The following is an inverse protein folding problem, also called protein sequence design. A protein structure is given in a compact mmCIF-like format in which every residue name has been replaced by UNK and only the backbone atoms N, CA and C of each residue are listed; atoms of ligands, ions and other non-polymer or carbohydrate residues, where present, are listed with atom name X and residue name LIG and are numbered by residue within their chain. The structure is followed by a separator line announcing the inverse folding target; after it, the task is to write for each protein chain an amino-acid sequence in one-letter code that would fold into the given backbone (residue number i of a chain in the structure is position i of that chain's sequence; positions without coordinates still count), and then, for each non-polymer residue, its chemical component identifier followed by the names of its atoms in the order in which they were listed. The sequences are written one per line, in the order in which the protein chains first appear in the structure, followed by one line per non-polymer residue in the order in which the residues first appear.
data_IF_453457023520
#
_entry.id   IF_453457023520
#
_cell.length_a   1.000
_cell.length_b   1.000
_cell.length_c   1.000
_cell.angle_alpha   90.00
_cell.angle_beta   90.00
_cell.angle_gamma   90.00
#
_symmetry.space_group_name_H-M   'P 1'
#
loop_
_entity.id
_entity.type
_entity.pdbx_description
1 polymer ?
#
# COMPACT_ATOMS: atom_id res chain seq x y z
N UNK A 1 21.08 -21.26 10.07
CA UNK A 1 19.97 -20.44 10.22
C UNK A 1 20.20 -19.31 8.87
N UNK A 2 20.73 -19.96 7.59
CA UNK A 2 21.82 -19.17 6.75
C UNK A 2 21.38 -18.57 5.76
N UNK A 3 20.43 -18.85 4.80
CA UNK A 3 19.73 -17.82 3.53
C UNK A 3 18.71 -17.20 3.94
N UNK A 4 17.53 -17.22 4.51
CA UNK A 4 15.85 -16.88 4.79
C UNK A 4 15.89 -15.44 5.29
N UNK A 5 17.12 -15.21 6.18
CA UNK A 5 16.56 -13.43 6.56
C UNK A 5 16.56 -12.46 6.07
N UNK A 6 17.07 -12.20 4.70
CA UNK A 6 17.42 -11.03 3.70
C UNK A 6 15.74 -11.62 3.08
N UNK A 7 15.31 -12.37 2.56
CA UNK A 7 14.19 -12.85 1.97
C UNK A 7 13.23 -12.26 2.26
N UNK A 8 12.97 -11.88 3.84
CA UNK A 8 11.71 -11.55 4.35
C UNK A 8 11.22 -10.13 4.19
N UNK A 9 12.27 -8.79 3.78
CA UNK A 9 11.86 -7.92 3.96
C UNK A 9 12.07 -7.59 1.33
N UNK A 10 12.36 -8.54 0.96
CA UNK A 10 13.03 -8.26 -0.53
C UNK A 10 11.22 -8.03 -1.13
N UNK A 11 10.56 -8.04 -1.01
CA UNK A 11 9.16 -7.98 -1.16
C UNK A 11 8.43 -6.99 -0.65
N UNK A 12 8.72 -6.17 0.52
CA UNK A 12 8.04 -5.02 0.95
C UNK A 12 7.98 -3.95 0.52
N UNK A 13 9.39 -3.50 -0.03
CA UNK A 13 9.69 -2.31 -0.84
C UNK A 13 9.11 -2.00 -1.76
N UNK A 14 9.45 -2.96 -2.87
CA UNK A 14 8.45 -3.22 -3.88
C UNK A 14 6.94 -3.22 -4.23
N UNK A 15 6.55 -4.16 -3.58
CA UNK A 15 5.19 -3.63 -2.53
C UNK A 15 4.94 -1.98 -2.63
N UNK A 16 5.56 -1.92 -1.97
CA UNK A 16 5.24 -0.55 -1.03
C UNK A 16 5.02 0.82 -2.57
N UNK A 17 6.25 0.68 -3.14
CA UNK A 17 6.28 1.59 -4.22
C UNK A 17 5.48 1.85 -4.89
N UNK A 18 4.99 0.35 -5.69
CA UNK A 18 3.60 0.04 -6.35
C UNK A 18 2.40 0.49 -6.13
N UNK A 19 2.21 0.11 -4.67
CA UNK A 19 1.08 0.52 -4.15
C UNK A 19 1.04 2.11 -4.12
N UNK A 20 2.10 3.13 -3.69
CA UNK A 20 1.92 4.49 -4.14
C UNK A 20 2.08 4.64 -5.64
N UNK A 21 2.28 4.23 -6.40
CA UNK A 21 2.54 4.72 -7.72
C UNK A 21 0.85 4.23 -8.19
N UNK A 22 0.43 3.16 -8.38
CA UNK A 22 -0.99 2.94 -8.13
C UNK A 22 -2.43 3.97 -7.81
N UNK A 23 -2.32 4.29 -6.87
CA UNK A 23 -2.91 5.26 -5.57
C UNK A 23 -2.24 6.42 -6.90
N UNK A 24 -1.25 6.78 -7.41
CA UNK A 24 -1.53 8.40 -7.69
C UNK A 24 -1.92 7.96 -9.40
N UNK A 25 -1.81 6.85 -10.43
CA UNK A 25 -2.50 6.98 -11.29
C UNK A 25 -3.70 6.66 -11.21
N UNK A 26 -4.50 6.35 -10.19
CA UNK A 26 -5.90 6.27 -9.87
C UNK A 26 -6.40 7.54 -9.83
N UNK A 27 -5.46 8.12 -8.73
CA UNK A 27 -5.82 9.53 -8.35
C UNK A 27 -5.87 10.59 -9.85
N UNK A 28 -5.18 10.47 -10.46
CA UNK A 28 -4.75 11.37 -12.04
C UNK A 28 -6.48 10.57 -12.92
N UNK A 29 -6.12 9.47 -12.69
CA UNK A 29 -7.99 9.11 -13.89
C UNK A 29 -9.36 9.41 -13.01
N UNK A 30 -8.98 9.60 -11.50
CA UNK A 30 -10.37 9.92 -11.12
C UNK A 30 -10.22 11.79 -11.10
N UNK A 31 -9.79 12.25 -11.99
CA UNK A 31 -9.69 13.95 -11.38
C UNK A 31 -11.26 14.62 -11.85
N UNK A 32 -12.10 13.72 -12.80
CA UNK A 32 -13.16 14.62 -13.34
C UNK A 32 -14.52 13.65 -11.94
N UNK A 33 -14.33 13.21 -11.24
CA UNK A 33 -15.14 12.28 -10.07
C UNK A 33 -14.45 12.69 -8.75
N UNK A 34 -15.22 14.04 -8.00
CA UNK A 34 -14.66 14.74 -7.46
C UNK A 34 -15.31 13.75 -5.59
N UNK A 35 -15.90 12.77 -6.13
CA UNK A 35 -16.61 11.76 -4.90
C UNK A 35 -15.70 10.49 -4.58
N UNK A 36 -15.38 10.35 -6.22
CA UNK A 36 -14.55 8.75 -5.59
C UNK A 36 -13.03 9.48 -5.37
N UNK A 37 -12.83 10.44 -6.24
CA UNK A 37 -11.41 11.36 -5.66
C UNK A 37 -11.35 11.17 -4.61
N UNK A 38 -12.02 12.11 -3.73
CA UNK A 38 -11.91 11.80 -2.13
C UNK A 38 -11.96 10.90 -1.05
N UNK A 39 -12.87 9.66 -1.75
CA UNK A 39 -13.02 7.82 -1.48
C UNK A 39 -10.98 7.58 -1.92
N UNK A 40 -10.78 7.74 -2.76
CA UNK A 40 -9.17 7.44 -2.98
C UNK A 40 -8.39 8.13 -2.29
N UNK A 41 -8.13 9.12 -2.26
CA UNK A 41 -7.72 10.30 -1.50
C UNK A 41 -7.34 9.75 0.07
N UNK A 42 -8.48 9.75 0.59
CA UNK A 42 -8.98 8.95 2.23
C UNK A 42 -8.07 7.87 2.32
N UNK A 43 -7.87 6.65 1.04
CA UNK A 43 -7.48 5.42 0.97
C UNK A 43 -6.08 5.51 1.06
N UNK A 44 -5.90 6.35 0.23
CA UNK A 44 -4.18 6.73 0.26
C UNK A 44 -3.61 7.28 1.73
N UNK A 45 -3.89 8.34 1.81
CA UNK A 45 -4.05 9.03 3.11
C UNK A 45 -3.41 7.84 4.11
N UNK A 46 -4.84 7.02 4.49
CA UNK A 46 -4.40 5.93 5.38
C UNK A 46 -3.49 4.59 5.17
N UNK A 47 -3.19 4.66 3.91
CA UNK A 47 -2.01 3.52 3.23
C UNK A 47 -0.53 4.54 4.22
N UNK A 48 -1.05 5.70 3.42
CA UNK A 48 0.81 6.67 3.66
C UNK A 48 0.91 6.72 5.68
N UNK A 49 -0.04 6.45 6.16
CA UNK A 49 -0.12 6.25 7.90
C UNK A 49 0.18 4.85 7.81
N UNK A 50 -0.20 3.44 7.43
CA UNK A 50 0.49 2.29 7.29
C UNK A 50 1.57 1.97 7.32
N UNK A 51 2.80 3.27 6.42
CA UNK A 51 3.73 2.87 5.81
C UNK A 51 4.60 3.65 7.33
N UNK A 52 4.51 4.68 7.46
CA UNK A 52 4.86 5.33 9.06
C UNK A 52 5.12 4.60 9.89
N UNK A 53 3.52 3.95 10.08
CA UNK A 53 3.58 2.85 11.34
C UNK A 53 4.21 1.56 11.37
N UNK A 54 4.61 1.23 9.94
CA UNK A 54 5.75 -0.20 9.82
C UNK A 54 7.26 0.09 9.55
N UNK A 55 7.28 1.83 9.32
CA UNK A 55 8.76 2.18 9.45
C UNK A 55 9.16 2.38 11.30
N UNK A 56 8.19 2.73 12.21
CA UNK A 56 7.98 2.91 13.25
C UNK A 56 8.23 1.31 14.29
N UNK A 57 7.69 0.48 13.93
CA UNK A 57 7.85 -1.27 13.74
C UNK A 57 8.59 -1.61 13.72
N UNK A 58 9.64 -1.54 12.44
CA UNK A 58 10.65 -2.01 11.85
C UNK A 58 12.11 -1.59 13.09
N UNK A 59 11.26 -0.03 13.18
CA UNK A 59 12.60 0.79 14.25
C UNK A 59 12.65 -0.22 15.56
N UNK A 60 11.65 -0.58 16.45
CA UNK A 60 11.45 -1.61 17.21
C UNK A 60 12.04 -3.03 16.84
N UNK A 61 11.76 -3.44 15.64
CA UNK A 61 12.61 -4.68 15.55
C UNK A 61 14.58 -3.87 15.06
N UNK A 62 14.75 -3.42 15.08
CA UNK A 62 16.42 -2.70 15.07
C UNK A 62 16.53 -3.13 16.61
N UNK A 63 15.70 -2.38 17.67
CA UNK A 63 15.96 -1.65 18.88
C UNK A 63 16.27 -2.72 19.63
N UNK A 64 15.09 -3.66 19.28
CA UNK A 64 14.79 -5.23 20.05
C UNK A 64 16.44 -6.14 19.87
N UNK A 65 16.69 -6.01 18.22
CA UNK A 65 18.05 -6.91 17.98
C UNK A 65 19.24 -6.51 18.10
N UNK A 66 19.33 -5.22 18.71
CA UNK A 66 20.32 -4.37 19.49
C UNK A 66 20.42 -4.65 20.64
N UNK A 67 19.15 -4.87 21.25
CA UNK A 67 19.70 -5.02 22.91
C UNK A 67 19.60 -6.72 22.57
N UNK A 68 19.59 -7.59 21.96
CA UNK A 68 20.29 -9.16 21.94
C UNK A 68 21.32 -9.25 22.00
N UNK A 69 21.91 -7.78 20.88
CA UNK A 69 23.63 -7.90 20.72
C UNK A 69 23.62 -7.60 21.66
N UNK A 70 23.67 -6.09 22.19
CA UNK A 70 24.73 -5.20 23.10
C UNK A 70 24.29 -6.15 24.24
N UNK A 71 23.31 -6.25 24.69
CA UNK A 71 23.35 -6.51 26.40
C UNK A 71 23.16 -8.38 26.62
N UNK A 72 21.56 -8.61 25.75
CA UNK A 72 21.44 -10.06 26.23
C UNK A 72 22.45 -11.06 26.12
N UNK A 73 22.56 -11.12 24.54
CA UNK A 73 23.97 -11.91 24.49
C UNK A 73 25.66 -12.26 25.26
N UNK A 74 25.91 -10.84 25.73
CA UNK A 74 27.21 -10.66 26.53
C UNK A 74 26.78 -11.05 28.14
N UNK A 75 25.49 -10.99 28.57
CA UNK A 75 25.10 -11.33 29.57
C UNK A 75 25.01 -12.70 29.89
N UNK A 76 24.11 -13.77 29.28
CA UNK A 76 24.37 -15.06 29.38
C UNK A 76 25.41 -15.21 28.73
N UNK A 77 26.18 -15.17 28.16
CA UNK A 77 27.70 -15.32 27.92
C UNK A 77 28.35 -15.64 29.51
N UNK A 78 28.62 -14.38 30.12
CA UNK A 78 29.26 -14.27 31.32
C UNK A 78 28.72 -15.20 32.32
N UNK A 79 27.42 -15.39 32.34
CA UNK A 79 26.23 -16.13 33.16
C UNK A 79 26.98 -17.87 33.05
N UNK A 80 26.93 -18.34 32.18
CA UNK A 80 27.18 -19.43 31.39
C UNK A 80 28.66 -19.74 31.89
N UNK A 81 29.50 -18.76 31.52
CA UNK A 81 31.01 -18.67 31.54
C UNK A 81 31.31 -18.76 33.63
N UNK A 82 30.26 -18.18 33.98
CA UNK A 82 30.62 -18.46 35.32
C UNK A 82 29.61 -19.82 35.83
N UNK A 83 28.93 -19.80 35.39
CA UNK A 83 27.70 -21.32 35.95
C UNK A 83 27.07 -20.32 36.88
N UNK A 84 26.48 -19.26 36.65
CA UNK A 84 25.57 -18.33 37.12
C UNK A 84 24.30 -18.41 36.68
N UNK A 85 23.76 -19.89 36.85
CA UNK A 85 22.03 -20.16 36.54
C UNK A 85 20.78 -19.64 36.75
N UNK A 86 21.01 -18.98 38.06
CA UNK A 86 19.90 -17.67 38.03
C UNK A 86 19.93 -16.42 37.37
N UNK A 87 21.37 -15.90 37.06
CA UNK A 87 21.75 -14.68 36.21
C UNK A 87 21.10 -15.64 34.57
N UNK A 88 21.12 -16.28 33.98
CA UNK A 88 21.31 -17.21 32.87
C UNK A 88 19.80 -17.00 32.68
N UNK A 89 19.04 -17.40 33.54
CA UNK A 89 17.24 -17.28 33.39
C UNK A 89 16.58 -16.03 33.34
N UNK A 90 17.21 -15.04 34.48
CA UNK A 90 17.05 -13.93 35.04
C UNK A 90 17.29 -13.37 32.86
N UNK A 91 18.39 -13.50 32.56
CA UNK A 91 18.18 -12.71 31.17
C UNK A 91 17.58 -13.72 29.90
N UNK A 92 17.60 -14.50 29.93
CA UNK A 92 16.25 -15.03 29.25
C UNK A 92 15.02 -14.55 29.56
N UNK A 93 14.30 -14.14 30.30
CA UNK A 93 13.10 -14.29 31.21
C UNK A 93 13.12 -12.20 30.33
N UNK A 94 13.97 -11.67 30.53
CA UNK A 94 13.95 -10.33 29.97
C UNK A 94 13.98 -10.35 28.41
N UNK A 95 14.50 -11.09 27.56
CA UNK A 95 14.66 -11.77 26.24
C UNK A 95 13.33 -12.08 26.10
N UNK A 96 12.52 -12.51 26.69
CA UNK A 96 10.81 -13.20 26.53
C UNK A 96 9.65 -12.12 26.82
N UNK A 97 10.38 -10.80 27.38
CA UNK A 97 9.28 -10.24 27.53
C UNK A 97 9.68 -8.97 26.36
N UNK A 98 10.80 -8.89 25.92
CA UNK A 98 11.26 -7.95 24.80
C UNK A 98 10.23 -8.98 23.16
N UNK A 99 10.68 -9.75 23.23
CA UNK A 99 9.74 -11.02 21.61
C UNK A 99 8.42 -10.54 22.06
N UNK A 100 8.00 -11.06 23.37
CA UNK A 100 6.49 -10.94 23.66
C UNK A 100 6.17 -9.59 23.26
N UNK A 101 6.50 -8.58 23.39
CA UNK A 101 6.46 -7.17 23.06
C UNK A 101 6.02 -6.73 21.33
N UNK A 102 7.23 -7.41 20.92
CA UNK A 102 7.40 -7.27 19.46
C UNK A 102 6.28 -8.55 18.62
N UNK A 103 5.44 -9.94 19.13
CA UNK A 103 4.76 -10.72 19.05
C UNK A 103 3.32 -9.52 18.81
N UNK A 104 2.76 -8.80 19.60
CA UNK A 104 1.54 -7.92 19.74
C UNK A 104 1.62 -7.11 19.06
N UNK A 105 3.15 -6.20 18.86
CA UNK A 105 3.05 -4.88 17.75
C UNK A 105 2.96 -5.53 16.46
N UNK A 106 3.62 -6.55 15.90
CA UNK A 106 3.40 -7.13 14.65
C UNK A 106 1.95 -7.55 14.51
N UNK A 107 1.41 -8.34 15.62
CA UNK A 107 -0.07 -8.37 15.15
C UNK A 107 -1.00 -7.57 14.82
N UNK A 108 -0.67 -6.27 15.80
CA UNK A 108 -1.90 -5.10 15.91
C UNK A 108 -1.54 -4.81 14.84
N UNK A 109 -0.64 -4.71 13.84
CA UNK A 109 -0.55 -4.53 12.64
C UNK A 109 -0.63 -4.90 11.83
N UNK A 110 -0.86 -6.67 11.39
CA UNK A 110 -1.44 -7.15 10.65
C UNK A 110 -3.12 -6.30 10.54
N UNK A 111 -3.86 -7.14 11.40
CA UNK A 111 -5.04 -6.22 11.84
C UNK A 111 -5.32 -4.77 11.51
N UNK A 112 -4.13 -4.37 11.36
CA UNK A 112 -4.59 -2.54 10.93
C UNK A 112 -4.34 -3.07 9.24
N UNK A 113 -4.11 -3.53 8.62
CA UNK A 113 -3.18 -4.01 7.41
C UNK A 113 -5.07 -4.82 6.74
N UNK A 114 -5.47 -6.16 7.45
CA UNK A 114 -7.09 -6.26 6.96
C UNK A 114 -7.89 -5.12 7.31
N UNK A 115 -7.54 -4.64 8.06
CA UNK A 115 -8.76 -3.21 8.24
C UNK A 115 -9.09 -2.58 7.01
N UNK A 116 -7.65 -2.30 6.95
CA UNK A 116 -7.59 -0.97 5.79
C UNK A 116 -7.42 -1.70 3.98
N UNK A 117 -6.99 -3.56 4.24
CA UNK A 117 -7.04 -4.05 2.87
C UNK A 117 -9.14 -4.34 2.62
N UNK A 118 -9.64 -4.56 3.69
CA UNK A 118 -11.34 -4.36 3.67
C UNK A 118 -12.02 -2.84 3.19
N UNK A 119 -11.24 -1.97 3.42
CA UNK A 119 -11.57 -0.67 3.37
C UNK A 119 -11.17 -0.23 1.32
N UNK A 120 -10.06 -0.42 1.35
CA UNK A 120 -9.55 -0.71 -0.08
C UNK A 120 -10.44 -1.52 -1.29
N UNK A 121 -10.72 -2.32 -0.64
CA UNK A 121 -12.11 -3.56 -1.18
C UNK A 121 -13.08 -2.41 -1.64
N UNK A 122 -13.78 -2.10 -0.13
CA UNK A 122 -14.73 -1.14 -0.64
C UNK A 122 -14.73 0.09 -2.02
N UNK A 123 -13.89 0.78 -1.54
CA UNK A 123 -13.51 1.53 -2.30
C UNK A 123 -13.32 1.38 -3.69
N UNK A 124 -12.87 0.38 -4.55
CA UNK A 124 -13.23 -0.65 -5.58
C UNK A 124 -14.34 -0.47 -6.27
N UNK A 125 -15.13 -1.63 -5.19
CA UNK A 125 -16.49 -1.51 -6.08
C UNK A 125 -17.39 -0.11 -5.99
N UNK A 126 -17.00 0.99 -4.84
CA UNK A 126 -17.60 1.96 -5.13
C UNK A 126 -17.23 2.67 -6.43
N UNK A 127 -16.19 2.47 -6.99
CA UNK A 127 -15.17 3.15 -8.04
C UNK A 127 -16.05 2.45 -9.10
N UNK A 128 -15.91 0.85 -9.19
CA UNK A 128 -16.83 0.22 -10.39
C UNK A 128 -18.31 0.84 -10.28
N UNK A 129 -19.19 0.43 -9.42
CA UNK A 129 -20.03 1.07 -9.50
C UNK A 129 -20.33 2.44 -10.40
N UNK A 130 -19.96 3.95 -9.53
CA UNK A 130 -19.82 4.59 -10.29
C UNK A 130 -19.24 4.88 -11.51
N UNK A 131 -18.36 3.80 -12.13
CA UNK A 131 -18.10 3.59 -13.38
C UNK A 131 -18.92 3.26 -14.62
N UNK A 132 -19.28 2.44 -13.74
CA UNK A 132 -20.82 1.42 -14.59
C UNK A 132 -22.23 2.68 -14.64
N UNK A 133 -22.56 3.51 -14.07
CA UNK A 133 -23.43 4.55 -13.82
C UNK A 133 -22.99 5.10 -14.78
N UNK A 134 -21.85 6.18 -14.79
CA UNK A 134 -21.42 6.98 -15.83
C UNK A 134 -21.44 6.58 -16.88
N UNK A 135 -20.97 4.97 -17.17
CA UNK A 135 -20.91 4.53 -18.52
C UNK A 135 -22.27 4.54 -19.31
N UNK A 136 -23.62 3.76 -18.34
CA UNK A 136 -24.72 3.78 -18.33
C UNK A 136 -25.29 5.59 -19.17
N UNK A 137 -24.70 6.52 -18.25
CA UNK A 137 -25.30 7.91 -18.55
C UNK A 137 -24.44 8.46 -19.85
N UNK A 138 -23.62 7.91 -20.17
CA UNK A 138 -22.93 8.41 -21.37
C UNK A 138 -23.89 7.84 -22.47
N UNK A 139 -23.84 6.80 -22.17
CA UNK A 139 -24.17 5.22 -23.37
C UNK A 139 -25.88 6.51 -23.35
N UNK A 140 -26.82 6.72 -22.46
CA UNK A 140 -28.16 7.34 -22.85
C UNK A 140 -27.76 8.86 -23.10
N UNK A 141 -26.85 9.71 -22.87
CA UNK A 141 -26.92 11.23 -23.48
C UNK A 141 -26.31 11.16 -24.68
N UNK A 142 -25.26 10.13 -25.34
CA UNK A 142 -24.83 9.87 -26.36
C UNK A 142 -26.31 9.68 -27.48
N UNK A 143 -27.30 8.56 -26.81
CA UNK A 143 -28.62 8.58 -27.73
C UNK A 143 -29.55 9.78 -27.76
N UNK A 144 -29.54 10.46 -26.62
CA UNK A 144 -30.25 11.84 -26.96
C UNK A 144 -29.58 12.87 -27.50
N UNK A 145 -28.02 12.54 -27.74
CA UNK A 145 -27.25 13.79 -28.68
C UNK A 145 -27.24 13.31 -30.15
N UNK A 146 -27.29 12.25 -30.39
CA UNK A 146 -28.00 11.46 -31.52
C UNK A 146 -29.10 11.89 -32.19
N UNK A 147 -29.91 11.80 -31.12
CA UNK A 147 -31.50 12.39 -31.91
C UNK A 147 -31.99 13.61 -31.60
N UNK A 148 -31.35 14.16 -31.16
CA UNK A 148 -31.16 15.88 -30.95
C UNK A 148 -30.57 16.76 -32.22
N UNK A 149 -29.15 15.78 -33.09
CA UNK A 149 -28.49 16.09 -34.20
C UNK A 149 -29.72 16.04 -35.52
N UNK A 150 -30.28 14.73 -35.58
CA UNK A 150 -31.20 14.56 -35.89
C UNK A 150 -32.30 15.45 -36.26
N UNK A 151 -32.93 16.10 -35.64
CA UNK A 151 -34.03 16.86 -35.39
C UNK A 151 -33.61 18.42 -35.96
N UNK A 152 -32.19 18.45 -35.65
CA UNK A 152 -31.10 20.05 -35.74
C UNK A 152 -31.12 19.71 -37.43
N UNK A 153 -30.65 18.59 -38.01
CA UNK A 153 -30.56 18.48 -39.63
C UNK A 153 -31.99 18.96 -40.22
N UNK A 154 -32.99 17.72 -39.53
CA UNK A 154 -34.74 18.40 -40.27
C UNK A 154 -35.02 19.69 -40.14
N UNK A 155 -34.48 20.11 -39.73
CA UNK A 155 -35.21 21.75 -39.04
C UNK A 155 -34.07 22.87 -40.01
N UNK A 156 -33.02 22.45 -40.02
CA UNK A 156 -31.73 23.18 -41.02
C UNK A 156 -32.46 22.54 -42.57
N UNK A 157 -32.87 21.27 -43.24
CA UNK A 157 -33.78 20.90 -44.24
C UNK A 157 -35.18 22.00 -44.66
N UNK A 158 -35.63 22.41 -43.36
CA UNK A 158 -36.88 22.61 -43.59
C UNK A 158 -36.82 24.41 -43.98
N UNK A 159 -35.93 24.90 -42.93
CA UNK A 159 -35.23 26.26 -42.84
C UNK A 159 -34.96 26.90 -44.82
N UNK A 160 -34.61 25.16 -45.49
CA UNK A 160 -33.89 26.27 -46.59
C UNK A 160 -35.34 25.99 -48.00
N UNK A 161 -36.08 24.85 -47.38
CA UNK A 161 -37.22 24.96 -48.68
C UNK A 161 -38.57 26.03 -48.82
N UNK A 162 -38.51 26.70 -48.00
CA UNK A 162 -39.21 27.83 -47.80
C UNK A 162 -39.08 29.34 -48.26
N UNK A 163 -38.50 29.43 -49.29
CA UNK A 163 -38.36 31.04 -50.10
C UNK A 163 -39.55 32.06 -50.08
N UNK A 164 -41.21 31.32 -49.86
CA UNK A 164 -42.13 31.71 -50.00
C UNK A 164 -43.24 31.89 -49.42
N UNK A 165 -43.03 31.37 -47.37
CA UNK A 165 -44.27 31.87 -46.45
C UNK A 165 -43.62 32.55 -45.39
N UNK A 166 -43.04 33.35 -45.42
CA UNK A 166 -41.87 33.52 -44.07
C UNK A 166 -41.61 35.18 -43.25
N UNK A 167 -42.88 35.43 -42.78
CA UNK A 167 -42.46 36.25 -41.67
C UNK A 167 -42.19 35.57 -40.21
N UNK A 168 -43.87 34.75 -39.99
CA UNK A 168 -43.98 34.63 -38.78
C UNK A 168 -43.78 32.93 -38.10
N UNK A 169 -43.70 32.47 -39.32
CA UNK A 169 -43.43 30.84 -38.63
C UNK A 169 -41.91 30.81 -39.29
N UNK A 170 -40.95 31.69 -38.97
CA UNK A 170 -39.21 31.78 -38.99
C UNK A 170 -39.00 32.17 -37.84
N UNK A 171 -39.64 33.29 -36.52
CA UNK A 171 -39.63 33.50 -35.70
C UNK A 171 -39.63 32.45 -34.74
N UNK A 172 -40.52 31.68 -34.80
CA UNK A 172 -41.00 29.91 -33.70
C UNK A 172 -40.24 29.04 -34.39
N UNK A 173 -39.69 28.86 -35.54
CA UNK A 173 -38.76 28.12 -35.63
C UNK A 173 -37.38 28.38 -35.61
N UNK A 174 -36.81 29.67 -35.70
CA UNK A 174 -35.41 29.74 -35.23
C UNK A 174 -35.09 29.67 -33.50
N UNK A 175 -36.54 29.90 -32.58
CA UNK A 175 -36.05 29.82 -31.13
C UNK A 175 -36.05 28.41 -30.47
N UNK A 176 -37.01 27.69 -31.39
CA UNK A 176 -36.64 26.14 -31.39
C UNK A 176 -35.13 25.62 -31.63
N UNK A 177 -35.04 26.32 -32.79
CA UNK A 177 -33.41 25.96 -33.22
C UNK A 177 -32.50 25.94 -31.61
N UNK A 178 -32.48 27.48 -31.66
CA UNK A 178 -31.82 28.37 -30.66
C UNK A 178 -31.40 26.90 -29.25
N UNK A 179 -32.94 26.90 -29.17
CA UNK A 179 -33.21 25.69 -27.53
C UNK A 179 -32.79 24.84 -28.12
N UNK A 180 -32.61 24.07 -29.41
CA UNK A 180 -32.16 22.56 -29.27
C UNK A 180 -30.76 22.47 -29.19
N UNK A 181 -29.69 23.93 -29.90
CA UNK A 181 -28.56 23.73 -29.49
C UNK A 181 -28.13 24.25 -28.74
N UNK A 182 -28.59 24.74 -27.43
CA UNK A 182 -28.34 24.76 -26.06
C UNK A 182 -27.83 23.43 -25.34
N UNK A 183 -29.38 23.00 -25.81
CA UNK A 183 -29.51 21.18 -25.04
C UNK A 183 -28.28 20.48 -25.39
N UNK A 184 -27.74 20.46 -26.96
CA UNK A 184 -26.86 19.75 -27.43
C UNK A 184 -25.56 20.37 -26.99
N UNK A 185 -25.28 21.66 -26.94
CA UNK A 185 -24.21 22.05 -26.05
C UNK A 185 -23.93 21.74 -24.25
N UNK A 186 -24.95 21.10 -23.94
CA UNK A 186 -25.06 21.65 -22.17
C UNK A 186 -24.88 19.57 -22.26
N UNK A 187 -25.65 18.81 -23.05
CA UNK A 187 -25.18 17.48 -23.47
C UNK A 187 -23.75 16.98 -23.38
N UNK A 188 -23.47 17.42 -24.85
CA UNK A 188 -21.62 17.35 -25.07
C UNK A 188 -20.80 17.89 -24.05
N UNK A 189 -21.04 18.41 -22.83
CA UNK A 189 -20.42 19.28 -21.89
C UNK A 189 -20.15 18.24 -20.97
N UNK A 190 -20.81 17.70 -20.73
CA UNK A 190 -21.34 16.15 -19.21
C UNK A 190 -21.12 15.31 -19.68
N UNK A 191 -20.03 14.53 -21.61
CA UNK A 191 -19.70 13.33 -21.51
C UNK A 191 -18.05 13.34 -20.84
N UNK A 192 -17.96 12.69 -19.95
CA UNK A 192 -16.88 11.83 -19.29
C UNK A 192 -16.41 10.68 -19.28
N UNK A 193 -16.07 10.35 -20.27
CA UNK A 193 -15.83 8.89 -19.76
C UNK A 193 -14.50 8.52 -18.50
N UNK A 194 -14.71 7.53 -17.43
CA UNK A 194 -13.73 6.91 -17.02
C UNK A 194 -12.97 6.52 -17.20
N UNK A 195 -11.61 6.37 -17.26
CA UNK A 195 -10.51 5.71 -17.97
C UNK A 195 -10.37 3.68 -17.14
N UNK A 196 -10.33 2.93 -18.44
CA UNK A 196 -10.23 1.24 -18.27
C UNK A 196 -9.60 1.26 -16.94
N UNK A 197 -8.69 1.83 -16.40
CA UNK A 197 -7.97 1.03 -15.63
C UNK A 197 -8.03 1.41 -14.45
N UNK A 198 -8.75 1.58 -13.21
CA UNK A 198 -8.85 1.99 -11.80
C UNK A 198 -7.67 1.15 -11.36
N UNK A 199 -6.72 0.97 -10.83
CA UNK A 199 -5.95 0.10 -10.71
C UNK A 199 -5.98 0.07 -8.97
N UNK A 200 -7.00 0.36 -8.19
CA UNK A 200 -7.14 -0.14 -7.18
C UNK A 200 -6.96 -1.99 -6.85
N UNK A 201 -7.54 -2.48 -8.29
CA UNK A 201 -7.50 -4.31 -7.13
C UNK A 201 -5.95 -4.42 -7.49
N UNK A 202 -4.94 -3.82 -7.89
CA UNK A 202 -3.53 -4.02 -7.66
C UNK A 202 -3.04 -3.48 -6.59
N UNK A 203 -3.32 -2.58 -6.26
CA UNK A 203 -2.93 -1.54 -4.89
C UNK A 203 -3.51 -2.76 -4.07
N UNK A 204 -4.96 -3.25 -3.96
CA UNK A 204 -5.38 -4.31 -3.09
C UNK A 204 -4.19 -5.89 -3.01
N UNK A 205 -3.63 -6.08 -3.83
CA UNK A 205 -2.99 -7.19 -4.19
C UNK A 205 -1.64 -6.55 -3.46
N UNK A 206 -0.86 -6.07 -3.50
CA UNK A 206 0.60 -5.54 -2.80
C UNK A 206 -0.09 -5.27 -1.41
N UNK A 207 -1.09 -4.16 -1.05
CA UNK A 207 -1.16 -4.20 0.27
C UNK A 207 -1.42 -5.63 0.83
N UNK A 208 -2.02 -6.67 0.44
CA UNK A 208 -2.08 -8.12 0.99
C UNK A 208 -0.57 -8.71 0.78
N UNK A 209 0.20 -8.65 -0.68
CA UNK A 209 0.99 -8.86 0.21
C UNK A 209 1.89 -8.55 1.05
N UNK A 210 2.18 -7.01 1.25
CA UNK A 210 2.74 -6.92 2.55
C UNK A 210 1.91 -7.20 4.01
N UNK A 211 1.32 -7.24 3.74
CA UNK A 211 -0.11 -8.59 5.43
C UNK A 211 0.44 -9.50 5.04
N UNK A 212 0.61 -10.56 4.07
CA UNK A 212 1.22 -11.48 4.14
C UNK A 212 2.98 -11.91 4.34
N UNK A 213 3.47 -10.66 4.32
CA UNK A 213 4.76 -10.70 4.85
C UNK A 213 4.49 -10.50 6.59
N UNK A 214 3.75 -9.20 7.14
CA UNK A 214 3.78 -9.09 8.25
C UNK A 214 3.44 -10.23 9.22
N UNK A 215 2.43 -10.94 8.55
CA UNK A 215 1.82 -12.51 9.04
C UNK A 215 3.06 -13.71 9.48
N UNK A 216 3.73 -13.52 8.11
CA UNK A 216 5.47 -14.10 8.76
C UNK A 216 6.22 -13.55 9.27
N UNK A 217 6.25 -12.49 10.00
CA UNK A 217 6.77 -12.00 10.83
C UNK A 217 6.72 -12.15 12.29
N UNK A 218 5.48 -12.02 12.49
CA UNK A 218 4.78 -12.88 13.47
C UNK A 218 5.46 -14.16 13.79
N UNK A 219 4.53 -14.74 12.86
CA UNK A 219 5.36 -16.41 13.06
C UNK A 219 6.63 -16.30 13.28
N UNK A 220 7.25 -15.69 12.75
CA UNK A 220 8.86 -15.79 13.00
C UNK A 220 9.43 -15.67 14.62
N UNK A 221 8.79 -14.13 15.28
CA UNK A 221 8.85 -13.82 16.56
C UNK A 221 8.04 -14.87 17.37
N UNK A 222 6.92 -15.35 17.42
CA UNK A 222 6.18 -16.36 17.88
C UNK A 222 6.95 -17.90 17.93
N UNK A 223 7.91 -18.02 17.11
CA UNK A 223 8.84 -19.60 17.00
C UNK A 223 10.08 -18.35 17.98
N UNK A 224 10.24 -17.34 17.81
CA UNK A 224 11.75 -17.07 18.79
C UNK A 224 11.28 -17.34 20.15
N UNK A 225 10.01 -16.68 20.32
CA UNK A 225 8.85 -17.31 22.01
C UNK A 225 9.13 -18.28 22.50
N UNK A 226 8.59 -19.47 21.82
CA UNK A 226 8.55 -20.52 22.02
C UNK A 226 10.17 -21.09 22.61
N UNK A 227 11.27 -20.76 21.13
CA UNK A 227 12.67 -21.56 21.44
C UNK A 227 13.20 -20.72 22.69
N UNK A 228 13.09 -19.68 23.26
CA UNK A 228 13.37 -18.91 24.80
C UNK A 228 13.16 -20.06 25.87
N UNK A 229 11.58 -20.15 25.74
CA UNK A 229 11.04 -20.84 26.22
C UNK A 229 12.10 -21.83 26.84
N UNK A 230 11.58 -23.06 25.99
CA UNK A 230 12.29 -24.22 25.44
C UNK A 230 14.05 -24.19 26.21
N UNK A 231 14.60 -23.20 25.75
CA UNK A 231 16.60 -22.89 26.03
C UNK A 231 15.89 -22.66 27.58
N UNK A 232 15.19 -22.03 28.30
CA UNK A 232 15.14 -21.78 29.55
C UNK A 232 14.76 -23.00 30.57
N UNK A 233 13.97 -23.57 29.67
CA UNK A 233 13.00 -24.84 30.56
C UNK A 233 14.28 -26.27 30.56
N UNK A 234 14.77 -26.03 29.32
CA UNK A 234 15.62 -27.55 28.98
C UNK A 234 17.26 -27.17 29.73
N UNK A 235 17.87 -26.06 29.07
CA UNK A 235 19.53 -25.80 29.73
C UNK A 235 19.22 -25.45 31.27
N UNK A 236 18.28 -24.54 31.68
CA UNK A 236 18.46 -23.93 33.01
C UNK A 236 17.55 -24.18 33.93
N UNK A 237 16.77 -25.16 33.90
CA UNK A 237 16.02 -25.91 34.88
C UNK A 237 16.55 -26.71 36.31
N UNK A 238 17.47 -27.33 36.39
CA UNK A 238 18.26 -28.07 37.28
C UNK A 238 19.25 -26.55 37.93
N UNK A 239 19.48 -27.00 39.49
CA UNK A 239 20.03 -26.43 40.35
C UNK A 239 21.37 -26.76 39.94
N UNK A 240 21.80 -28.20 39.61
CA UNK A 240 23.21 -27.67 38.95
C UNK A 240 23.52 -27.57 37.48
N UNK A 241 24.51 -26.47 37.54
CA UNK A 241 24.87 -26.15 36.44
C UNK A 241 24.97 -27.45 34.78
N UNK A 242 25.47 -27.36 33.63
CA UNK A 242 25.79 -27.98 32.75
C UNK A 242 27.29 -28.69 33.30
N UNK A 243 27.33 -29.79 34.54
CA UNK A 243 28.48 -30.37 34.98
C UNK A 243 29.46 -30.79 33.56
N UNK A 244 29.37 -30.47 32.56
CA UNK A 244 30.22 -31.01 31.28
C UNK A 244 30.75 -30.18 30.94
N UNK A 245 31.82 -29.86 30.51
CA UNK A 245 32.58 -28.82 30.04
C UNK A 245 32.56 -28.51 28.34
N UNK A 246 32.28 -29.56 27.96
CA UNK A 246 31.90 -30.05 26.39
C UNK A 246 30.54 -29.14 25.88
N UNK A 247 29.51 -29.13 26.42
CA UNK A 247 27.99 -28.94 26.72
C UNK A 247 28.19 -27.38 26.96
N UNK A 248 28.96 -26.74 27.98
CA UNK A 248 29.43 -25.38 27.89
C UNK A 248 29.70 -24.59 26.72
N UNK A 249 30.88 -25.22 25.95
CA UNK A 249 31.39 -24.46 25.20
C UNK A 249 30.49 -24.64 23.47
N UNK A 250 29.85 -25.66 24.06
CA UNK A 250 28.66 -25.88 22.62
C UNK A 250 27.88 -24.74 22.64
N UNK A 251 27.18 -24.53 24.08
CA UNK A 251 26.29 -23.04 24.63
C UNK A 251 27.23 -22.23 24.22
N UNK A 252 28.20 -21.75 24.96
CA UNK A 252 28.62 -20.43 24.41
C UNK A 252 29.03 -20.05 22.72
N UNK A 253 29.28 -21.11 21.94
CA UNK A 253 29.46 -21.56 20.71
C UNK A 253 28.27 -20.62 20.46
N UNK A 254 27.01 -21.50 20.53
CA UNK A 254 26.05 -21.09 20.07
C UNK A 254 25.33 -20.03 20.31
N UNK A 255 25.57 -19.26 21.29
CA UNK A 255 25.73 -17.91 21.76
C UNK A 255 26.33 -16.55 21.26
N UNK A 256 27.21 -17.47 20.40
CA UNK A 256 28.60 -16.37 19.72
C UNK A 256 27.43 -16.12 17.89
N UNK A 257 27.17 -17.30 17.96
CA UNK A 257 26.48 -18.01 16.71
C UNK A 257 25.23 -16.97 16.22
N UNK A 258 24.54 -17.39 17.80
CA UNK A 258 23.18 -16.04 17.98
C UNK A 258 22.89 -14.63 17.43
N UNK A 259 24.74 -14.38 18.20
CA UNK A 259 24.45 -12.69 18.06
C UNK A 259 24.65 -12.42 16.84
N UNK A 260 25.87 -13.09 16.17
CA UNK A 260 26.04 -12.05 14.73
C UNK A 260 24.30 -12.53 13.54
N UNK A 261 24.11 -13.80 13.68
CA UNK A 261 22.47 -13.51 13.01
C UNK A 261 21.42 -12.73 13.41
N UNK A 262 21.83 -12.30 15.05
CA UNK A 262 20.55 -11.25 15.79
C UNK A 262 21.04 -9.50 15.26
N UNK A 263 22.46 -9.67 14.92
CA UNK A 263 22.69 -8.62 14.25
C UNK A 263 22.81 -8.32 12.50
N UNK A 264 23.34 -9.15 12.08
CA UNK A 264 22.37 -9.72 10.64
C UNK A 264 20.67 -8.90 10.52
N UNK A 265 19.78 -9.51 10.85
CA UNK A 265 18.78 -9.13 11.56
C UNK A 265 18.67 -8.02 11.46
N UNK A 266 19.38 -7.22 12.53
CA UNK A 266 18.56 -5.67 13.12
C UNK A 266 19.23 -4.84 12.13
N UNK A 267 20.92 -5.13 11.03
CA UNK A 267 20.52 -4.87 9.86
C UNK A 267 19.84 -5.14 8.19
N UNK A 268 18.77 -5.86 8.52
CA UNK A 268 18.13 -6.44 7.33
C UNK A 268 16.86 -5.42 7.59
N UNK A 269 16.26 -5.08 9.41
CA UNK A 269 15.15 -4.35 9.37
C UNK A 269 15.58 -2.47 8.90
N UNK A 270 17.03 -2.40 9.54
CA UNK A 270 17.33 -1.32 9.50
C UNK A 270 16.89 -0.69 7.49
N UNK A 271 17.60 -1.55 6.81
CA UNK A 271 17.40 -1.40 5.48
C UNK A 271 16.00 -1.49 5.25
N UNK A 272 15.04 -1.84 5.56
CA UNK A 272 13.45 -2.33 5.37
C UNK A 272 12.95 -1.10 5.74
N UNK A 273 13.26 -0.33 6.79
CA UNK A 273 13.14 0.96 7.60
C UNK A 273 13.08 1.77 6.80
N UNK A 274 14.42 2.44 6.22
CA UNK A 274 14.92 3.07 5.31
C UNK A 274 13.71 3.44 4.29
N UNK A 275 13.89 2.07 3.64
CA UNK A 275 12.98 2.02 2.59
C UNK A 275 11.44 2.50 2.69
N UNK A 276 10.41 2.46 3.94
CA UNK A 276 9.33 2.57 4.14
C UNK A 276 9.48 4.44 4.20
N UNK A 277 10.92 4.57 5.37
CA UNK A 277 10.93 6.26 5.55
C UNK A 277 10.81 7.07 3.56
N UNK A 278 11.39 6.69 2.67
CA UNK A 278 11.30 7.13 1.55
C UNK A 278 10.01 7.28 1.20
N UNK A 279 9.40 6.10 1.16
CA UNK A 279 7.90 5.94 0.76
C UNK A 279 7.33 7.22 1.38
N UNK A 280 6.93 7.27 2.96
CA UNK A 280 6.60 8.24 3.56
C UNK A 280 7.02 9.31 3.41
N UNK A 281 7.78 9.86 2.73
CA UNK A 281 8.42 11.23 2.94
C UNK A 281 7.50 12.22 1.41
N UNK A 282 8.27 11.29 0.42
CA UNK A 282 8.42 11.63 -1.10
C UNK A 282 6.90 11.18 -2.10
N UNK A 283 6.29 9.52 -1.84
CA UNK A 283 5.75 8.63 -2.68
C UNK A 283 4.11 9.37 -2.54
N UNK A 284 3.75 9.98 -1.56
CA UNK A 284 2.49 10.56 -1.10
C UNK A 284 2.76 11.84 -1.97
N UNK A 285 3.64 12.59 -2.17
CA UNK A 285 3.57 14.22 -2.54
C UNK A 285 2.19 14.76 -3.78
N UNK A 286 1.69 13.80 -4.38
CA UNK A 286 0.54 13.70 -5.08
C UNK A 286 -0.66 14.10 -4.86
N UNK A 287 -0.64 14.03 -3.42
CA UNK A 287 -1.57 14.12 -2.55
C UNK A 287 -2.14 15.60 -2.29
N UNK A 288 -1.00 16.33 -2.56
CA UNK A 288 -1.31 17.65 -2.28
C UNK A 288 -1.64 18.95 -2.97
N UNK A 289 -1.90 18.13 -4.55
CA UNK A 289 -2.72 18.69 -5.36
C UNK A 289 -3.70 18.28 -5.81
N UNK A 290 -4.89 19.17 -6.31
CA UNK A 290 -6.04 18.35 -7.25
C UNK A 290 -5.82 18.54 -8.57
N UNK A 291 -6.28 16.73 -8.79
CA UNK A 291 -5.64 16.67 -10.33
C UNK A 291 -6.55 16.98 -11.43
N UNK A 292 -7.72 17.55 -10.76
CA UNK A 292 -8.91 18.33 -11.64
C UNK A 292 -8.18 19.77 -11.88
N UNK A 293 -7.23 20.28 -11.18
CA UNK A 293 -6.15 21.41 -11.73
C UNK A 293 -5.51 21.73 -12.52
N UNK A 294 -4.88 20.66 -13.29
CA UNK A 294 -3.66 20.26 -14.08
C UNK A 294 -4.29 20.66 -15.39
N UNK A 295 -3.57 21.02 -16.26
CA UNK A 295 -3.75 21.22 -17.78
C UNK A 295 -3.71 19.79 -18.37
N UNK A 296 -4.21 19.64 -19.83
CA UNK A 296 -4.13 18.02 -20.27
C UNK A 296 -2.83 17.73 -20.49
N UNK A 297 -1.66 18.84 -20.64
CA UNK A 297 -0.35 17.82 -20.81
C UNK A 297 0.18 18.39 -19.85
N UNK A 298 0.37 18.92 -18.30
CA UNK A 298 0.24 18.21 -17.57
C UNK A 298 0.28 17.23 -17.14
N UNK A 299 -1.55 17.03 -17.01
CA UNK A 299 -2.05 15.99 -16.58
C UNK A 299 -1.20 14.46 -17.45
N UNK A 300 -1.15 14.38 -18.36
CA UNK A 300 -0.45 13.52 -19.50
C UNK A 300 1.04 13.35 -18.97
N UNK A 301 1.70 14.30 -18.92
CA UNK A 301 2.94 14.28 -18.58
C UNK A 301 2.78 13.41 -17.14
N UNK A 302 2.07 13.79 -16.09
CA UNK A 302 2.19 13.08 -14.67
C UNK A 302 1.99 11.67 -14.90
N UNK A 303 1.21 11.46 -15.87
CA UNK A 303 0.53 10.39 -15.68
C UNK A 303 1.52 9.58 -16.48
N UNK A 304 2.33 9.95 -17.64
CA UNK A 304 3.48 8.93 -18.22
C UNK A 304 4.70 8.50 -17.56
N UNK A 305 5.08 9.41 -16.67
CA UNK A 305 5.85 9.30 -15.80
C UNK A 305 5.96 8.35 -14.69
N UNK A 306 4.27 8.46 -14.15
CA UNK A 306 4.39 7.10 -12.84
C UNK A 306 4.22 5.77 -13.91
N UNK A 307 3.40 5.70 -15.38
CA UNK A 307 3.54 4.40 -15.80
C UNK A 307 5.19 3.97 -16.06
N UNK A 308 6.41 5.22 -16.68
CA UNK A 308 7.54 4.34 -16.91
C UNK A 308 7.93 4.16 -15.69
N UNK A 309 7.41 5.17 -13.92
CA UNK A 309 8.74 4.13 -12.81
C UNK A 309 7.77 2.75 -12.45
N UNK A 310 6.21 2.41 -13.04
CA UNK A 310 5.91 1.23 -12.75
C UNK A 310 6.66 0.61 -13.67
N UNK A 311 6.60 0.83 -15.09
CA UNK A 311 7.62 -0.50 -15.78
C UNK A 311 8.36 -0.77 -15.25
N UNK A 312 9.69 0.42 -15.11
CA UNK A 312 10.93 0.24 -14.36
C UNK A 312 10.81 -1.06 -12.95
N UNK A 313 9.89 -0.79 -12.29
CA UNK A 313 10.22 -1.67 -11.11
C UNK A 313 9.45 -2.95 -11.89
N UNK A 314 8.69 -3.01 -12.55
CA UNK A 314 8.21 -4.67 -12.92
C UNK A 314 9.51 -5.25 -14.18
N UNK A 315 10.29 -4.86 -14.55
CA UNK A 315 11.53 -5.02 -15.50
C UNK A 315 12.47 -5.36 -14.22
N UNK A 316 12.96 -4.64 -13.12
CA UNK A 316 13.87 -4.72 -12.33
C UNK A 316 13.72 -6.33 -11.23
N UNK A 317 12.60 -6.70 -11.53
CA UNK A 317 11.73 -7.56 -10.58
C UNK A 317 11.90 -8.94 -11.39
N UNK A 318 11.65 -8.99 -12.58
CA UNK A 318 11.83 -10.14 -13.38
C UNK A 318 13.11 -10.55 -13.97
N UNK A 319 14.42 -10.10 -13.83
CA UNK A 319 16.07 -9.82 -13.75
C UNK A 319 16.48 -11.08 -12.80
N UNK A 320 15.66 -10.94 -11.79
CA UNK A 320 16.56 -11.95 -10.39
C UNK A 320 15.62 -12.90 -10.41
#
# INVERSE_FOLDING_TARGET
MEENQLIFFQELLPSAERTALLYHLSYLCLAKFPKLERVLRECAVETQNLFASSEALLQKCVDTSNQMVSTLFPRLKLAVENNENIQATSSLEKAREWIAEMVNRVEEMVGRYEKHNRSVSSCTSDVILEKTEAEKKIAQTTKEIEALEKVREQNIFHTHLSFFAALIFLSQSLEHDMQVRRKLANKKTERGSIPETVHLSDVQKYLYQIQQTLLKHNMFWKSVLVFLESLKSETFSNEHFIEENELKEIVLMHIDLAQENWKAFGESCLTAKRAFSLQNKDAYNFLEFNPSSLSPEEWKRQYDIVIADLTRINTAIGAH
#
